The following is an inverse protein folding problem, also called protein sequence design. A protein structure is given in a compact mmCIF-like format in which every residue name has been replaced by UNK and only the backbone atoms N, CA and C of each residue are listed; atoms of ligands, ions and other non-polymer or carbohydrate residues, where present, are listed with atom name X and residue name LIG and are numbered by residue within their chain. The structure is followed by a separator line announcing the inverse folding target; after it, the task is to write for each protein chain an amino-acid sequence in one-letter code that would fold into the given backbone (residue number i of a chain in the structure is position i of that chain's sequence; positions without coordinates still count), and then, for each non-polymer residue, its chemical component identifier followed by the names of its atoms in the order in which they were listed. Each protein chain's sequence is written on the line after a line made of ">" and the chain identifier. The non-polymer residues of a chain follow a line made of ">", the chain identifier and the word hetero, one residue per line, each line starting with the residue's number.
data_IF_844495800626
#
_entry.id   IF_844495800626
#
_cell.length_a   1.000
_cell.length_b   1.000
_cell.length_c   1.000
_cell.angle_alpha   90.00
_cell.angle_beta   90.00
_cell.angle_gamma   90.00
#
_symmetry.space_group_name_H-M   'P 1'
#
loop_
_entity.id
_entity.type
_entity.pdbx_description
1 polymer ?
#
# COMPACT_ATOMS: atom_id res chain seq x y z
N UNK A 1 6.15 2.67 6.60
CA UNK A 1 6.24 1.03 7.04
C UNK A 1 6.04 1.32 8.45
N UNK A 2 6.23 1.56 9.32
CA UNK A 2 5.34 1.48 10.87
C UNK A 2 3.76 1.37 10.45
N UNK A 3 3.59 3.29 9.66
CA UNK A 3 1.97 3.15 9.55
C UNK A 3 1.24 1.80 8.74
N UNK A 4 2.33 1.71 8.05
CA UNK A 4 1.04 0.30 6.86
C UNK A 4 1.66 -1.25 8.17
N UNK A 5 2.15 -1.43 8.76
CA UNK A 5 2.07 -2.33 9.69
C UNK A 5 0.64 -2.41 10.60
N UNK A 6 1.01 -0.86 10.79
CA UNK A 6 -0.15 -0.52 12.11
C UNK A 6 -1.75 -0.92 10.94
N UNK A 7 -1.68 -0.31 10.18
CA UNK A 7 -3.06 -0.51 8.82
C UNK A 7 -3.51 -1.79 8.85
N UNK A 8 -2.37 -2.86 8.93
CA UNK A 8 -2.57 -4.20 8.87
C UNK A 8 -3.19 -4.78 10.10
N UNK A 9 -2.82 -4.68 11.25
CA UNK A 9 -3.15 -4.88 12.32
C UNK A 9 -4.73 -3.92 12.71
N UNK A 10 -5.12 -2.31 12.59
CA UNK A 10 -6.10 -2.06 12.55
C UNK A 10 -7.51 -2.56 11.49
N UNK A 11 -6.66 -3.14 10.28
CA UNK A 11 -7.86 -3.61 9.48
C UNK A 11 -7.74 -5.12 9.58
N UNK A 12 -7.46 -5.91 10.69
CA UNK A 12 -7.38 -6.93 10.95
C UNK A 12 -7.40 -8.26 10.02
N UNK A 13 -6.30 -7.81 9.28
CA UNK A 13 -6.17 -8.33 7.75
C UNK A 13 -5.29 -9.86 8.32
N UNK A 14 -4.64 -10.34 8.95
CA UNK A 14 -4.37 -11.93 9.76
C UNK A 14 -5.84 -12.26 9.58
N UNK A 15 -6.72 -11.62 10.58
CA UNK A 15 -7.79 -12.64 10.83
C UNK A 15 -8.75 -12.52 9.67
N UNK A 16 -8.85 -11.86 8.73
CA UNK A 16 -9.40 -11.48 7.66
C UNK A 16 -9.16 -13.06 6.27
N UNK A 17 -7.69 -12.48 6.33
CA UNK A 17 -7.10 -14.15 5.69
C UNK A 17 -7.14 -15.15 6.06
N UNK A 18 -6.99 -15.35 7.67
CA UNK A 18 -7.34 -17.10 7.99
C UNK A 18 -8.73 -17.49 7.44
N UNK A 19 -9.63 -16.34 7.94
CA UNK A 19 -11.08 -16.83 7.64
C UNK A 19 -11.33 -17.00 6.42
N UNK A 20 -10.94 -16.15 5.25
CA UNK A 20 -10.94 -16.45 4.02
C UNK A 20 -10.33 -17.77 3.22
N UNK A 21 -9.03 -18.09 3.82
CA UNK A 21 -8.70 -19.36 3.16
C UNK A 21 -9.72 -20.28 3.97
N UNK A 22 -10.23 -20.16 5.36
CA UNK A 22 -10.90 -21.20 5.59
C UNK A 22 -12.67 -21.54 4.94
N UNK A 23 -12.93 -20.34 4.51
CA UNK A 23 -14.07 -20.20 3.58
C UNK A 23 -13.85 -20.89 1.70
N UNK A 24 -13.07 -20.50 1.56
CA UNK A 24 -12.11 -21.11 -0.28
C UNK A 24 -11.77 -22.72 0.49
N UNK A 25 -11.70 -22.67 1.01
CA UNK A 25 -11.35 -24.69 1.20
C UNK A 25 -12.34 -25.52 1.81
N UNK A 26 -13.43 -25.01 2.75
CA UNK A 26 -14.54 -25.81 2.34
C UNK A 26 -15.79 -25.40 1.46
N UNK A 27 -15.35 -24.25 0.60
CA UNK A 27 -16.01 -24.22 -0.68
C UNK A 27 -15.69 -25.05 -1.83
N UNK A 28 -14.31 -25.13 -2.10
CA UNK A 28 -13.59 -26.34 -2.64
C UNK A 28 -14.12 -27.72 -2.21
N UNK A 29 -13.68 -27.88 -1.17
CA UNK A 29 -14.35 -29.44 -0.43
C UNK A 29 -15.90 -29.83 -0.57
N UNK A 30 -16.92 -28.48 -0.68
CA UNK A 30 -18.61 -28.44 -1.47
C UNK A 30 -18.77 -28.97 -2.81
N UNK A 31 -17.95 -28.07 -3.94
CA UNK A 31 -18.03 -28.13 -5.15
C UNK A 31 -17.35 -29.43 -5.46
N UNK A 32 -16.25 -29.85 -5.06
CA UNK A 32 -15.17 -30.62 -5.37
C UNK A 32 -15.03 -32.25 -5.50
N UNK A 33 -15.91 -32.57 -4.39
CA UNK A 33 -16.21 -33.54 -2.82
C UNK A 33 -14.54 -33.93 -2.72
N UNK A 34 -13.79 -33.23 -2.64
CA UNK A 34 -12.02 -33.62 -2.69
C UNK A 34 -11.73 -32.22 -1.99
N UNK A 35 -11.25 -32.59 -0.31
CA UNK A 35 -10.22 -31.37 0.06
C UNK A 35 -8.98 -31.39 -0.53
N UNK A 36 -8.25 -32.40 -1.35
CA UNK A 36 -6.61 -32.32 -1.28
C UNK A 36 -6.85 -31.78 -3.29
N UNK A 37 -7.81 -31.74 -4.23
CA UNK A 37 -7.67 -31.54 -5.60
C UNK A 37 -7.30 -30.05 -5.64
N UNK A 38 -5.95 -30.69 -6.40
CA UNK A 38 -5.21 -29.73 -7.36
C UNK A 38 -6.46 -29.06 -8.47
N UNK A 39 -7.04 -28.93 -9.23
CA UNK A 39 -7.79 -28.86 -10.14
C UNK A 39 -8.66 -27.73 -9.35
N UNK A 40 -8.93 -27.46 -8.14
CA UNK A 40 -10.07 -26.50 -7.85
C UNK A 40 -8.89 -25.16 -7.29
N UNK A 41 -7.59 -25.61 -7.63
CA UNK A 41 -6.58 -24.08 -7.15
C UNK A 41 -6.46 -23.23 -7.68
N UNK A 42 -6.71 -23.38 -9.06
CA UNK A 42 -6.35 -21.60 -9.73
C UNK A 42 -7.28 -20.62 -9.94
N UNK A 43 -9.14 -20.70 -9.14
CA UNK A 43 -9.87 -19.73 -9.12
C UNK A 43 -9.29 -19.33 -7.75
N UNK A 44 -9.56 -20.25 -6.66
CA UNK A 44 -8.95 -19.99 -5.29
C UNK A 44 -7.98 -19.17 -4.99
N UNK A 45 -6.63 -19.35 -6.20
CA UNK A 45 -5.74 -18.52 -5.86
C UNK A 45 -5.65 -17.46 -6.36
N UNK A 46 -6.61 -17.20 -7.78
CA UNK A 46 -6.68 -15.88 -8.12
C UNK A 46 -7.38 -15.14 -6.89
N UNK A 47 -8.41 -15.52 -5.85
CA UNK A 47 -8.92 -14.59 -5.21
C UNK A 47 -8.51 -14.76 -4.13
N UNK A 48 -7.51 -15.37 -3.74
CA UNK A 48 -6.41 -15.33 -2.69
C UNK A 48 -5.21 -13.85 -3.24
N UNK A 49 -5.34 -13.75 -4.19
CA UNK A 49 -4.19 -13.16 -5.05
C UNK A 49 -4.61 -11.62 -4.95
N UNK A 50 -5.80 -11.26 -5.37
CA UNK A 50 -7.15 -10.06 -5.24
C UNK A 50 -7.33 -10.13 -4.26
N UNK A 51 -7.33 -10.33 -3.00
CA UNK A 51 -7.71 -9.73 -1.46
C UNK A 51 -6.60 -9.73 -0.96
N UNK A 52 -5.18 -9.90 -1.27
CA UNK A 52 -3.98 -9.76 -0.83
C UNK A 52 -3.52 -8.39 -1.35
N UNK A 53 -4.29 -7.68 -2.58
CA UNK A 53 -3.79 -6.33 -3.16
C UNK A 53 -4.85 -5.58 -2.08
N UNK A 54 -5.83 -6.12 -2.19
CA UNK A 54 -6.88 -5.18 -1.71
C UNK A 54 -6.26 -4.70 0.33
N UNK A 55 -5.86 -5.95 0.94
CA UNK A 55 -5.63 -5.37 2.12
C UNK A 55 -3.92 -4.62 1.77
N UNK A 56 -3.16 -4.63 0.82
CA UNK A 56 -2.26 -3.44 0.75
C UNK A 56 -2.72 -2.30 0.68
N UNK A 57 -3.64 -2.09 -0.12
CA UNK A 57 -4.73 -0.90 -0.19
C UNK A 57 -5.11 -0.32 0.72
N UNK A 58 -5.55 -0.87 1.89
CA UNK A 58 -6.16 -0.53 2.76
C UNK A 58 -5.12 0.08 3.74
N UNK A 59 -3.56 -0.69 3.69
CA UNK A 59 -2.70 -0.83 4.72
C UNK A 59 -1.96 0.58 4.26
N UNK A 60 -2.02 0.84 3.04
CA UNK A 60 -1.61 1.81 2.67
C UNK A 60 -2.15 3.07 2.34
N UNK A 61 -3.55 2.95 2.70
CA UNK A 61 -4.45 4.42 3.13
C UNK A 61 -4.23 4.89 4.65
N UNK A 62 -4.22 3.61 5.32
CA UNK A 62 -3.93 3.82 6.60
C UNK A 62 -2.96 4.54 6.82
N UNK A 63 -1.39 4.33 6.35
CA UNK A 63 -0.29 4.77 6.30
C UNK A 63 -0.32 6.20 6.21
N UNK A 64 -0.80 6.76 4.88
CA UNK A 64 -0.77 7.98 4.58
C UNK A 64 -1.47 8.73 5.11
N UNK A 65 -2.94 8.50 5.61
CA UNK A 65 -3.71 9.52 6.80
C UNK A 65 -2.99 9.68 7.92
N UNK A 66 -1.86 8.24 8.63
CA UNK A 66 -1.66 8.24 9.59
C UNK A 66 -0.09 9.22 9.42
N UNK A 67 0.18 8.94 8.19
CA UNK A 67 1.37 9.96 8.08
C UNK A 67 0.84 11.76 8.00
N UNK A 68 -0.17 11.72 7.20
CA UNK A 68 -0.77 13.12 6.96
C UNK A 68 -1.03 13.73 8.18
N UNK A 69 -1.85 13.21 9.57
CA UNK A 69 -2.35 13.45 10.78
C UNK A 69 -0.79 13.77 11.77
N UNK A 70 0.17 12.91 11.75
CA UNK A 70 1.66 12.92 12.03
C UNK A 70 2.39 14.38 11.76
N UNK A 71 1.44 15.32 10.90
CA UNK A 71 2.47 16.14 10.13
C UNK A 71 3.89 15.38 9.28
N UNK A 72 4.15 14.59 8.84
CA UNK A 72 5.06 13.65 8.19
C UNK A 72 4.25 13.67 6.46
N UNK A 73 5.24 13.58 5.86
CA UNK A 73 5.14 13.95 4.67
C UNK A 73 5.26 12.81 3.91
N UNK A 74 3.98 12.64 3.21
CA UNK A 74 3.85 11.45 2.42
C UNK A 74 4.99 10.85 1.03
N UNK A 75 5.61 11.93 0.50
CA UNK A 75 6.85 11.83 0.15
C UNK A 75 7.60 11.08 0.87
N UNK A 76 7.76 10.38 2.08
CA UNK A 76 8.63 9.20 2.39
C UNK A 76 8.65 7.98 2.17
N UNK A 77 6.94 7.80 2.10
CA UNK A 77 6.29 6.24 1.81
C UNK A 77 6.61 6.52 0.32
N UNK A 78 6.44 7.14 -0.48
CA UNK A 78 6.56 6.80 -2.03
C UNK A 78 8.34 6.51 -2.36
N UNK A 79 9.21 7.16 -1.92
CA UNK A 79 10.65 7.19 -1.88
C UNK A 79 10.58 5.67 -1.18
N UNK A 80 9.87 5.08 0.06
CA UNK A 80 10.48 4.02 0.15
C UNK A 80 10.29 2.75 -0.44
N UNK A 81 8.98 2.75 -1.38
CA UNK A 81 8.71 1.69 -2.24
C UNK A 81 9.51 1.87 -3.53
N UNK A 82 9.95 3.13 -3.69
CA UNK A 82 10.77 3.18 -4.90
C UNK A 82 12.16 2.49 -4.59
N UNK A 83 12.86 2.68 -3.85
CA UNK A 83 14.06 2.36 -3.28
C UNK A 83 13.47 0.61 -3.27
N UNK A 84 12.48 0.44 -2.25
CA UNK A 84 12.36 -1.28 -2.64
C UNK A 84 12.00 -1.85 -4.11
N UNK A 85 11.24 -1.41 -4.86
CA UNK A 85 11.58 -1.64 -5.86
C UNK A 85 12.76 -2.06 -6.70
N UNK A 86 13.27 -0.97 -6.95
CA UNK A 86 14.48 -1.14 -7.05
C UNK A 86 16.07 -2.27 -7.18
N UNK A 87 15.58 -2.54 -5.29
CA UNK A 87 15.91 -3.38 -4.72
C UNK A 87 15.28 -4.94 -4.87
N UNK A 88 14.35 -5.14 -5.41
CA UNK A 88 13.55 -6.37 -6.30
C UNK A 88 14.00 -6.43 -7.60
N UNK A 89 14.72 -5.55 -8.57
CA UNK A 89 14.72 -5.68 -9.96
C UNK A 89 16.17 -6.13 -9.50
N UNK A 90 17.23 -5.42 -8.42
CA UNK A 90 18.32 -6.07 -8.62
C UNK A 90 18.86 -7.42 -7.78
N UNK A 91 17.76 -7.90 -7.48
CA UNK A 91 17.82 -9.50 -6.86
C UNK A 91 17.29 -10.80 -7.59
N UNK A 92 17.26 -10.72 -8.46
CA UNK A 92 17.71 -12.39 -9.45
C UNK A 92 18.55 -13.17 -8.69
N UNK A 93 19.16 -13.11 -7.54
CA UNK A 93 20.48 -13.96 -7.29
C UNK A 93 20.40 -13.83 -5.37
N UNK A 94 19.66 -13.48 -4.69
CA UNK A 94 20.06 -13.35 -3.32
C UNK A 94 18.42 -13.37 -2.72
N UNK A 95 18.41 -13.78 -1.49
CA UNK A 95 17.45 -13.88 -0.47
C UNK A 95 16.48 -12.55 -0.67
N UNK A 96 15.27 -12.90 -0.94
CA UNK A 96 14.18 -11.84 -0.87
C UNK A 96 14.01 -11.49 0.76
N UNK A 97 14.06 -10.24 1.34
CA UNK A 97 13.61 -10.04 2.82
C UNK A 97 12.17 -10.62 2.85
N UNK A 98 11.88 -11.12 4.04
CA UNK A 98 10.97 -11.96 4.43
C UNK A 98 9.62 -11.12 4.46
N UNK A 99 9.97 -9.22 4.49
CA UNK A 99 8.60 -8.20 4.23
C UNK A 99 8.17 -8.15 2.43
N UNK A 100 9.28 -8.33 1.75
CA UNK A 100 8.68 -8.39 0.19
C UNK A 100 7.83 -9.87 -0.46
N UNK A 101 8.33 -11.08 0.67
CA UNK A 101 7.48 -12.00 0.37
C UNK A 101 6.15 -11.89 0.80
N UNK A 102 5.91 -10.90 1.22
CA UNK A 102 4.87 -10.80 2.33
C UNK A 102 3.88 -9.41 1.57
N UNK A 103 4.80 -8.72 1.28
CA UNK A 103 4.49 -7.06 1.16
C UNK A 103 5.10 -7.11 -0.64
N UNK A 104 4.65 -7.09 -1.65
CA UNK A 104 5.67 -7.15 -3.10
C UNK A 104 5.04 -5.96 -3.07
N UNK A 105 6.09 -4.62 -3.36
CA UNK A 105 6.03 -3.63 -3.96
C UNK A 105 5.35 -3.54 -5.57
N UNK A 106 4.01 -2.76 -5.85
CA UNK A 106 3.40 -2.87 -6.92
C UNK A 106 3.95 -1.17 -7.59
N UNK A 107 4.21 -1.34 -8.91
CA UNK A 107 3.94 0.02 -9.87
C UNK A 107 2.89 0.76 -9.35
N UNK A 108 1.49 0.34 -9.11
CA UNK A 108 0.48 0.51 -8.84
C UNK A 108 0.00 1.10 -7.28
N UNK A 109 1.08 1.06 -6.63
CA UNK A 109 1.24 1.70 -5.34
C UNK A 109 2.04 3.10 -5.56
N UNK A 110 3.04 2.84 -6.51
CA UNK A 110 3.79 4.32 -6.46
C UNK A 110 3.29 5.13 -7.04
N UNK A 111 2.58 4.80 -8.23
CA UNK A 111 1.19 5.29 -8.88
C UNK A 111 0.49 6.14 -8.02
N UNK A 112 -0.53 5.67 -7.03
CA UNK A 112 -1.05 5.67 -5.88
C UNK A 112 -0.70 6.94 -5.20
N UNK A 113 0.68 6.58 -3.98
CA UNK A 113 1.30 7.47 -3.36
C UNK A 113 2.00 8.70 -4.02
N UNK A 114 2.21 8.86 -5.77
CA UNK A 114 2.57 9.96 -6.41
C UNK A 114 1.02 10.94 -6.47
N UNK A 115 -0.09 10.18 -6.69
CA UNK A 115 -1.65 10.96 -6.63
C UNK A 115 -1.39 11.66 -5.29
N UNK A 116 -1.31 11.04 -4.32
CA UNK A 116 -1.29 11.81 -2.67
C UNK A 116 -0.08 12.50 -2.38
N UNK A 117 1.03 12.67 -2.95
CA UNK A 117 2.08 13.37 -3.01
C UNK A 117 2.04 14.91 -3.32
N UNK A 118 1.30 14.52 -4.82
CA UNK A 118 1.08 15.47 -5.68
C UNK A 118 -0.09 16.51 -4.93
N UNK A 119 -1.12 16.25 -4.41
CA UNK A 119 -2.26 16.59 -3.40
C UNK A 119 -1.93 17.21 -2.58
N UNK A 120 -0.65 16.67 -1.74
CA UNK A 120 -0.09 17.00 -0.65
C UNK A 120 0.96 18.70 -1.22
N UNK A 121 1.58 18.48 -2.06
CA UNK A 121 1.95 19.74 -2.60
C UNK A 121 1.14 21.11 -3.40
N UNK A 122 0.01 20.69 -4.02
CA UNK A 122 -0.78 21.70 -4.43
C UNK A 122 -1.44 21.80 -2.69
N UNK A 123 -1.87 21.71 -1.80
CA UNK A 123 -2.43 22.19 -0.68
C UNK A 123 -1.40 23.29 -0.22
N UNK A 124 -0.39 22.33 -0.17
CA UNK A 124 1.10 23.50 0.61
C UNK A 124 1.23 24.67 -0.43
N UNK A 125 0.99 24.84 -1.63
CA UNK A 125 1.10 25.64 -2.40
C UNK A 125 -0.30 26.76 -2.01
N UNK A 126 -1.62 26.46 -2.21
CA UNK A 126 -2.41 27.08 -1.58
C UNK A 126 -2.51 27.47 -0.34
N UNK A 127 -1.79 27.28 0.55
CA UNK A 127 -1.83 27.57 1.93
C UNK A 127 -0.72 28.61 1.84
N UNK A 128 0.26 28.83 0.53
CA UNK A 128 1.48 29.70 1.05
C UNK A 128 0.78 31.40 1.04
N UNK A 129 1.11 32.20 1.89
CA UNK A 129 0.90 33.43 1.90
C UNK A 129 1.06 34.14 0.78
N UNK A 130 0.78 35.03 0.08
CA UNK A 130 0.64 35.89 -1.09
C UNK A 130 1.71 37.22 -1.19
N UNK A 131 3.01 36.60 -1.08
CA UNK A 131 4.27 37.62 -0.97
C UNK A 131 3.81 38.88 -1.15
N UNK A 132 4.07 39.86 -0.25
CA UNK A 132 3.77 41.43 -0.44
C UNK A 132 3.97 41.75 -1.67
N UNK A 133 3.64 42.53 -2.77
CA UNK A 133 4.24 42.95 -4.00
C UNK A 133 5.38 43.82 -3.44
N UNK A 134 6.65 43.58 -4.39
CA UNK A 134 7.42 44.28 -4.08
C UNK A 134 7.50 45.69 -4.95
N UNK A 135 6.57 46.76 -4.30
CA UNK A 135 6.78 47.89 -4.65
C UNK A 135 5.52 48.64 -3.83
N UNK A 136 5.29 48.33 -2.56
CA UNK A 136 4.43 49.17 -1.55
C UNK A 136 5.58 50.11 -0.90
N UNK A 137 7.14 50.18 -0.77
CA UNK A 137 7.42 51.16 0.06
C UNK A 137 8.02 52.30 -0.90
N UNK A 138 6.78 52.63 -1.65
CA UNK A 138 7.22 54.30 -2.21
C UNK A 138 6.80 55.16 -0.98
N UNK A 139 7.71 55.96 -1.33
CA UNK A 139 7.62 57.29 -0.92
C UNK A 139 7.20 58.13 0.52
N UNK A 140 7.82 58.77 1.37
CA UNK A 140 7.60 60.05 2.01
C UNK A 140 8.91 60.12 2.70
#
# INVERSE_FOLDING_TARGET
>A
MLGHELGHVAHKHGTRRIFQSMGVGILAGLIWGDFSGTAASVPVVLGTLQYSRDFEREADAFAIAFLRTSGVSTRHLREFFIRLEAREERKHRGSIPDFLSTHPSTEERIERLDAEVQKEEAATESARPALPEPGAAGSN
#
